data_IF_527120775284
#
_entry.id   IF_527120775284
#
_cell.length_a   1.000
_cell.length_b   1.000
_cell.length_c   1.000
_cell.angle_alpha   90.00
_cell.angle_beta   90.00
_cell.angle_gamma   90.00
#
_symmetry.space_group_name_H-M   'P 1'
#
loop_
_entity.id
_entity.type
_entity.pdbx_description
1 polymer ?
#
# COMPACT_ATOMS: atom_id res chain seq x y z
N UNK A 1 54.34 17.81 -5.56
CA UNK A 1 54.12 17.18 -5.10
C UNK A 1 53.70 16.32 -6.46
N UNK A 2 54.49 15.64 -7.69
CA UNK A 2 54.11 14.88 -8.85
C UNK A 2 54.22 13.71 -8.25
N UNK A 3 52.92 12.64 -8.83
CA UNK A 3 52.55 11.83 -8.92
C UNK A 3 52.76 10.93 -9.87
N UNK A 4 53.63 9.89 -9.86
CA UNK A 4 54.01 9.20 -11.07
C UNK A 4 53.26 8.28 -11.60
N UNK A 5 53.22 8.15 -13.42
CA UNK A 5 52.08 7.22 -14.16
C UNK A 5 53.25 5.45 -14.13
N UNK A 6 53.08 4.69 -13.55
CA UNK A 6 53.39 3.46 -13.44
C UNK A 6 52.80 2.73 -15.20
N UNK A 7 53.88 2.34 -16.03
CA UNK A 7 54.19 1.62 -17.48
C UNK A 7 53.52 0.40 -17.07
N UNK A 8 52.12 -0.04 -18.24
CA UNK A 8 51.79 -0.78 -18.10
C UNK A 8 52.80 -2.18 -19.43
N UNK A 9 53.33 -3.22 -18.27
CA UNK A 9 54.29 -4.37 -18.70
C UNK A 9 53.71 -5.32 -19.99
N UNK A 10 54.21 -5.20 -21.12
CA UNK A 10 53.44 -6.36 -22.61
C UNK A 10 53.60 -7.32 -21.75
N UNK A 11 52.85 -8.53 -22.26
CA UNK A 11 52.97 -10.18 -21.73
C UNK A 11 54.16 -10.74 -22.99
N UNK A 12 54.74 -11.18 -21.95
CA UNK A 12 56.12 -11.95 -23.27
C UNK A 12 55.59 -13.14 -24.10
N UNK A 13 56.39 -13.40 -25.11
CA UNK A 13 56.17 -13.89 -26.29
C UNK A 13 55.87 -15.73 -25.70
N UNK A 14 56.48 -16.14 -24.68
CA UNK A 14 55.87 -17.59 -24.90
C UNK A 14 54.27 -17.82 -24.13
N UNK A 15 53.87 -16.66 -23.21
CA UNK A 15 52.21 -16.95 -22.70
C UNK A 15 51.25 -16.84 -23.99
N UNK A 16 51.74 -16.26 -24.71
CA UNK A 16 50.66 -16.32 -26.81
C UNK A 16 50.89 -17.23 -26.89
N UNK A 17 51.95 -18.39 -26.96
CA UNK A 17 52.03 -19.82 -27.00
C UNK A 17 51.33 -20.52 -26.84
N UNK A 18 51.39 -20.73 -25.26
CA UNK A 18 50.32 -21.20 -24.29
C UNK A 18 48.53 -21.28 -25.07
N UNK A 19 48.30 -20.20 -25.44
CA UNK A 19 47.10 -19.93 -25.25
C UNK A 19 46.57 -20.24 -26.40
N UNK A 20 47.55 -20.52 -27.71
CA UNK A 20 47.11 -21.14 -28.85
C UNK A 20 46.94 -22.11 -29.04
N UNK A 21 47.56 -23.00 -28.24
CA UNK A 21 47.56 -24.29 -28.17
C UNK A 21 45.98 -24.92 -27.37
N UNK A 22 45.64 -24.18 -26.62
CA UNK A 22 44.52 -24.34 -26.02
C UNK A 22 43.21 -24.43 -26.72
N UNK A 23 43.54 -23.42 -27.21
CA UNK A 23 42.31 -23.13 -28.68
C UNK A 23 42.17 -23.99 -29.66
N UNK A 24 43.57 -24.52 -30.09
CA UNK A 24 43.81 -25.54 -31.37
C UNK A 24 43.43 -27.07 -30.97
N UNK A 25 43.20 -27.31 -29.69
CA UNK A 25 42.84 -28.86 -29.11
C UNK A 25 41.08 -28.70 -28.96
N UNK A 26 40.53 -27.63 -28.35
CA UNK A 26 39.30 -27.47 -28.69
C UNK A 26 38.73 -27.32 -29.81
N UNK A 27 39.18 -26.75 -31.21
CA UNK A 27 38.48 -27.07 -32.48
C UNK A 27 38.66 -28.35 -32.99
N UNK A 28 39.72 -29.19 -33.09
CA UNK A 28 40.08 -30.50 -33.32
C UNK A 28 38.68 -31.34 -32.90
N UNK A 29 38.52 -31.00 -31.50
CA UNK A 29 37.59 -32.03 -30.72
C UNK A 29 35.83 -31.78 -31.02
N UNK A 30 35.80 -30.79 -31.89
CA UNK A 30 34.85 -30.63 -31.98
C UNK A 30 34.65 -30.97 -33.87
N UNK A 31 35.38 -31.04 -34.88
CA UNK A 31 35.39 -31.50 -36.29
C UNK A 31 35.26 -32.93 -35.73
N UNK A 32 35.86 -33.40 -35.01
CA UNK A 32 36.39 -34.96 -35.16
C UNK A 32 34.70 -35.79 -35.05
N UNK A 33 33.97 -34.65 -33.82
CA UNK A 33 32.56 -35.37 -33.37
C UNK A 33 31.57 -35.09 -34.39
N UNK A 34 31.79 -34.31 -35.06
CA UNK A 34 30.25 -34.18 -36.72
C UNK A 34 31.05 -34.61 -37.82
N UNK A 35 31.91 -35.03 -38.10
CA UNK A 35 32.90 -35.52 -39.74
C UNK A 35 32.36 -37.05 -39.47
N UNK A 36 31.70 -37.88 -38.64
CA UNK A 36 31.84 -39.12 -38.22
C UNK A 36 30.13 -39.91 -39.53
N UNK A 37 29.56 -38.79 -40.16
CA UNK A 37 29.03 -39.57 -41.15
C UNK A 37 29.27 -39.45 -42.47
N UNK A 38 30.22 -39.97 -42.79
CA UNK A 38 30.76 -39.79 -44.53
C UNK A 38 29.43 -40.54 -45.38
N UNK A 39 29.39 -39.95 -46.98
CA UNK A 39 28.07 -40.39 -47.82
C UNK A 39 28.10 -41.68 -48.33
N UNK A 40 26.58 -42.50 -48.46
CA UNK A 40 26.73 -44.01 -48.48
C UNK A 40 26.27 -43.46 -50.00
N UNK A 41 27.36 -44.27 -50.89
CA UNK A 41 26.91 -44.38 -52.42
C UNK A 41 25.65 -45.07 -52.67
N UNK A 42 24.81 -44.35 -53.73
CA UNK A 42 23.88 -45.62 -54.48
C UNK A 42 24.25 -45.77 -55.99
N UNK A 43 23.84 -46.84 -56.17
CA UNK A 43 23.49 -47.10 -57.78
C UNK A 43 22.24 -46.58 -58.15
N UNK A 44 22.52 -47.02 -59.73
CA UNK A 44 21.44 -46.10 -60.46
C UNK A 44 19.63 -46.78 -60.54
N UNK A 45 19.27 -46.16 -61.11
CA UNK A 45 17.54 -46.04 -60.78
C UNK A 45 16.84 -47.46 -61.63
N UNK A 46 16.11 -48.01 -61.42
CA UNK A 46 15.43 -48.92 -61.51
C UNK A 46 13.94 -48.39 -61.59
N UNK A 47 13.20 -48.29 -62.32
CA UNK A 47 11.69 -47.73 -62.14
C UNK A 47 10.75 -48.54 -62.59
N UNK A 48 10.23 -49.21 -61.63
CA UNK A 48 8.62 -50.09 -61.69
C UNK A 48 7.72 -50.26 -60.77
N UNK A 49 6.58 -50.15 -61.03
CA UNK A 49 5.63 -50.60 -59.75
C UNK A 49 5.19 -49.35 -58.75
N UNK A 50 3.89 -48.90 -58.67
CA UNK A 50 3.48 -48.65 -57.61
C UNK A 50 3.04 -49.47 -56.64
N UNK A 51 3.02 -48.49 -55.16
CA UNK A 51 2.56 -49.26 -54.21
C UNK A 51 1.65 -48.30 -53.38
N UNK A 52 1.00 -48.19 -52.87
CA UNK A 52 0.19 -46.96 -51.85
C UNK A 52 0.92 -47.05 -50.83
N UNK A 53 1.24 -45.59 -50.14
CA UNK A 53 1.95 -45.44 -49.26
C UNK A 53 1.66 -45.63 -47.96
N UNK A 54 1.99 -46.04 -47.36
CA UNK A 54 1.76 -46.94 -45.82
C UNK A 54 1.47 -45.73 -45.04
N UNK A 55 0.34 -45.93 -44.27
CA UNK A 55 -0.21 -44.81 -43.20
C UNK A 55 1.49 -44.15 -42.07
N UNK A 56 1.80 -42.62 -42.50
CA UNK A 56 2.54 -42.02 -41.94
C UNK A 56 2.01 -42.33 -39.94
N UNK A 57 2.62 -42.86 -39.34
CA UNK A 57 2.16 -43.04 -37.96
C UNK A 57 2.29 -41.52 -37.67
N UNK A 58 1.07 -40.41 -37.06
CA UNK A 58 0.95 -39.12 -36.90
C UNK A 58 1.87 -38.59 -35.97
N UNK A 59 2.47 -37.37 -35.39
CA UNK A 59 3.55 -37.09 -34.66
C UNK A 59 3.13 -37.43 -33.39
N UNK A 60 3.60 -37.69 -32.75
CA UNK A 60 3.63 -38.29 -31.45
C UNK A 60 3.12 -37.16 -30.53
N UNK A 61 1.75 -36.56 -30.57
CA UNK A 61 1.33 -35.64 -29.40
C UNK A 61 1.65 -35.16 -28.53
N UNK A 62 2.25 -34.48 -27.98
CA UNK A 62 2.82 -34.34 -26.49
C UNK A 62 1.91 -33.49 -26.23
N UNK A 63 0.75 -34.20 -25.08
CA UNK A 63 -0.45 -34.40 -24.77
C UNK A 63 0.15 -33.28 -23.37
N UNK A 64 0.13 -32.04 -23.03
CA UNK A 64 0.49 -31.13 -21.73
C UNK A 64 -1.08 -31.27 -21.10
N UNK A 65 -1.00 -31.76 -20.02
CA UNK A 65 -1.94 -32.17 -19.13
C UNK A 65 -1.67 -30.73 -18.29
N UNK A 66 -2.83 -30.15 -19.00
CA UNK A 66 -2.23 -28.52 -17.56
C UNK A 66 -3.62 -28.84 -16.92
N UNK A 67 -3.28 -29.05 -15.61
CA UNK A 67 -4.23 -29.25 -14.51
C UNK A 67 -4.92 -27.61 -14.68
N UNK A 68 -6.19 -28.09 -14.05
CA UNK A 68 -7.35 -26.76 -14.09
C UNK A 68 -6.20 -25.66 -12.93
N UNK A 69 -6.43 -24.22 -12.93
CA UNK A 69 -6.15 -23.31 -12.56
C UNK A 69 -7.22 -23.30 -11.80
N UNK A 70 -6.50 -23.48 -9.62
CA UNK A 70 -7.65 -22.88 -8.93
C UNK A 70 -7.57 -21.24 -9.03
N UNK A 71 -8.64 -20.76 -10.06
CA UNK A 71 -9.07 -19.30 -9.83
C UNK A 71 -9.40 -19.15 -8.27
N UNK A 72 -8.68 -17.73 -8.07
CA UNK A 72 -8.62 -17.19 -6.48
C UNK A 72 -9.30 -16.02 -7.32
N UNK A 73 -10.86 -15.95 -7.00
CA UNK A 73 -11.53 -14.66 -7.33
C UNK A 73 -12.05 -13.76 -5.68
N UNK A 74 -11.05 -12.60 -5.73
CA UNK A 74 -11.28 -11.93 -4.30
C UNK A 74 -12.35 -10.58 -4.47
N UNK A 75 -13.26 -10.12 -4.53
CA UNK A 75 -13.93 -9.35 -4.81
C UNK A 75 -13.32 -8.42 -3.48
N UNK A 76 -13.47 -6.95 -4.48
CA UNK A 76 -13.58 -5.57 -3.48
C UNK A 76 -11.65 -5.66 -3.66
N UNK A 77 -10.64 -5.93 -4.24
CA UNK A 77 -9.09 -6.39 -3.65
C UNK A 77 -8.70 -6.51 -5.88
N UNK A 78 -8.03 -5.34 -6.14
CA UNK A 78 -7.19 -5.87 -7.30
C UNK A 78 -5.82 -6.14 -7.35
N UNK A 79 -5.98 -7.49 -7.77
CA UNK A 79 -4.33 -8.20 -7.34
C UNK A 79 -4.29 -8.04 -9.53
N UNK A 80 -2.51 -8.09 -9.08
CA UNK A 80 -1.62 -7.72 -10.01
C UNK A 80 -1.11 -9.48 -10.42
N UNK A 81 -1.06 -9.58 -11.74
CA UNK A 81 -0.87 -11.10 -12.06
C UNK A 81 0.33 -11.80 -11.39
N UNK A 82 1.20 -11.29 -10.70
CA UNK A 82 2.25 -11.63 -10.35
C UNK A 82 1.67 -12.36 -8.72
N UNK A 83 0.97 -11.05 -7.89
CA UNK A 83 0.09 -11.64 -6.77
C UNK A 83 -1.39 -12.69 -6.86
N UNK A 84 -1.34 -13.09 -7.86
CA UNK A 84 -2.11 -13.74 -8.37
C UNK A 84 -1.73 -15.17 -8.77
N UNK A 85 -0.16 -15.30 -8.72
CA UNK A 85 0.43 -16.54 -9.49
C UNK A 85 1.65 -16.71 -7.84
N UNK A 86 1.65 -15.78 -6.91
CA UNK A 86 2.22 -16.00 -5.55
C UNK A 86 1.62 -17.17 -5.07
N UNK A 87 2.13 -18.20 -4.94
CA UNK A 87 1.31 -19.24 -3.82
C UNK A 87 1.55 -18.49 -2.22
N UNK A 88 2.53 -18.23 -2.05
CA UNK A 88 2.53 -16.98 -0.90
C UNK A 88 1.71 -16.24 -0.41
N UNK A 89 1.15 -15.59 -1.28
CA UNK A 89 0.06 -14.78 -1.62
C UNK A 89 -0.68 -14.86 -0.22
N UNK A 90 -1.14 -13.37 0.27
CA UNK A 90 -1.88 -13.53 1.57
C UNK A 90 -2.54 -12.26 1.93
N UNK A 91 -3.91 -12.51 2.09
CA UNK A 91 -4.47 -10.62 2.33
C UNK A 91 -3.83 -11.23 3.72
N UNK A 92 -4.18 -9.47 3.90
CA UNK A 92 -4.35 -8.68 5.90
C UNK A 92 -5.14 -9.69 6.31
N UNK A 93 -4.56 -9.94 7.93
CA UNK A 93 -5.99 -10.59 8.75
C UNK A 93 -6.84 -9.22 8.97
N UNK A 94 -8.17 -9.40 8.81
CA UNK A 94 -9.24 -8.46 9.27
C UNK A 94 -9.32 -8.59 10.79
N UNK A 95 -9.36 -9.54 11.45
CA UNK A 95 -9.45 -9.89 13.07
C UNK A 95 -8.67 -8.97 13.40
N UNK A 96 -7.33 -8.32 12.80
CA UNK A 96 -6.46 -7.52 13.46
C UNK A 96 -6.51 -5.83 13.18
N UNK A 97 -8.04 -5.83 12.77
CA UNK A 97 -8.53 -4.59 12.36
C UNK A 97 -9.40 -4.47 13.60
N UNK A 98 -9.34 -3.60 14.19
CA UNK A 98 -10.45 -2.72 15.42
C UNK A 98 -10.90 -1.43 15.19
N UNK A 99 -12.06 -1.33 15.45
CA UNK A 99 -12.86 -0.25 15.46
C UNK A 99 -13.45 -0.31 16.91
N UNK A 100 -12.67 1.07 17.73
CA UNK A 100 -13.52 1.46 19.11
C UNK A 100 -15.02 1.56 18.87
N UNK A 101 -15.39 1.26 20.04
CA UNK A 101 -16.80 1.48 20.62
C UNK A 101 -17.13 3.48 20.23
N UNK A 102 -18.47 3.51 19.28
CA UNK A 102 -17.93 5.03 19.13
C UNK A 102 -18.44 5.95 20.38
N UNK A 103 -18.37 7.05 20.83
CA UNK A 103 -18.39 8.36 21.80
C UNK A 103 -19.46 9.06 20.56
N UNK A 104 -20.55 9.19 21.26
CA UNK A 104 -21.14 10.18 20.96
C UNK A 104 -21.51 11.39 21.54
N UNK A 105 -20.81 12.41 20.56
CA UNK A 105 -20.66 13.68 21.27
C UNK A 105 -21.96 14.72 20.87
N UNK A 106 -21.97 16.24 21.28
CA UNK A 106 -23.19 16.84 20.90
C UNK A 106 -22.33 17.86 20.13
N UNK A 107 -22.55 18.17 18.81
CA UNK A 107 -22.21 19.51 17.93
C UNK A 107 -22.85 20.98 18.99
N UNK A 108 -22.35 21.86 18.50
CA UNK A 108 -22.93 23.46 18.51
C UNK A 108 -24.18 23.37 18.59
N UNK A 109 -24.63 22.83 18.14
CA UNK A 109 -26.38 22.53 18.09
C UNK A 109 -27.29 21.89 18.39
N UNK A 110 -26.34 21.39 19.77
CA UNK A 110 -27.22 19.90 20.26
C UNK A 110 -27.02 18.31 19.39
N UNK A 111 -26.67 18.28 17.97
CA UNK A 111 -26.69 17.41 17.34
C UNK A 111 -25.69 16.18 17.21
N UNK A 112 -26.49 15.07 17.64
CA UNK A 112 -25.56 14.04 18.20
C UNK A 112 -23.68 14.15 16.68
N UNK A 113 -22.64 13.82 17.18
CA UNK A 113 -22.10 12.92 16.04
C UNK A 113 -21.11 11.68 17.36
N UNK A 114 -21.20 10.84 16.01
CA UNK A 114 -20.32 9.79 17.25
C UNK A 114 -18.75 9.55 16.55
N UNK A 115 -17.85 9.59 17.28
CA UNK A 115 -16.13 9.20 17.06
C UNK A 115 -16.13 7.92 17.52
N UNK A 116 -15.77 7.42 16.96
CA UNK A 116 -14.73 6.04 17.24
C UNK A 116 -13.14 6.16 16.72
N UNK A 117 -12.05 5.16 17.18
CA UNK A 117 -10.90 4.77 16.57
C UNK A 117 -10.88 3.80 15.55
N UNK A 118 -10.43 3.33 14.44
CA UNK A 118 -9.48 2.30 13.74
C UNK A 118 -8.60 2.13 14.17
N UNK A 119 -8.13 0.70 14.19
CA UNK A 119 -6.56 0.61 14.76
C UNK A 119 -6.07 -0.74 14.35
N UNK A 120 -4.88 -0.40 14.10
CA UNK A 120 -4.27 -2.03 12.92
C UNK A 120 -3.46 -2.69 14.40
N UNK A 121 -3.72 -3.57 15.37
CA UNK A 121 -3.33 -4.68 15.92
C UNK A 121 -2.23 -5.49 15.84
N UNK A 122 -2.04 -5.39 14.42
CA UNK A 122 -1.00 -6.44 13.91
C UNK A 122 0.43 -5.73 14.49
N UNK A 123 1.34 -6.54 14.35
CA UNK A 123 2.51 -5.96 14.83
C UNK A 123 3.74 -6.04 13.51
N UNK A 124 3.31 -6.91 12.53
CA UNK A 124 4.06 -7.51 11.85
C UNK A 124 3.78 -6.94 10.23
N UNK A 125 2.57 -6.28 9.88
CA UNK A 125 1.88 -5.63 9.12
C UNK A 125 1.05 -4.84 8.47
N UNK A 126 1.17 -3.88 8.08
CA UNK A 126 0.79 -2.73 7.14
C UNK A 126 -1.31 -3.11 6.37
N UNK A 127 -2.39 -2.76 6.79
CA UNK A 127 -2.97 -3.39 6.03
C UNK A 127 -2.95 -2.34 4.69
N UNK A 128 -3.28 -2.27 3.86
CA UNK A 128 -3.26 -1.49 2.39
C UNK A 128 -4.85 -1.34 2.09
N UNK A 129 -4.71 0.52 1.64
CA UNK A 129 -6.65 0.50 1.81
C UNK A 129 -7.34 -0.24 2.36
N UNK A 130 -7.43 -0.29 3.95
CA UNK A 130 -8.71 -0.65 4.64
C UNK A 130 -9.47 -0.33 4.20
N UNK A 131 -11.08 -0.79 4.60
CA UNK A 131 -12.49 -0.47 4.11
C UNK A 131 -13.29 -1.12 4.94
N UNK A 132 -14.41 -1.01 5.61
CA UNK A 132 -15.23 -1.17 6.38
C UNK A 132 -16.56 -0.67 5.84
N UNK A 133 -17.60 -1.94 5.92
CA UNK A 133 -18.59 -0.88 5.69
C UNK A 133 -19.42 -1.28 7.81
N UNK A 134 -19.62 0.20 8.21
CA UNK A 134 -20.06 0.40 9.72
C UNK A 134 -21.32 0.46 9.72
N UNK A 135 -22.02 -0.20 10.55
CA UNK A 135 -23.81 -0.37 10.60
C UNK A 135 -23.65 -0.12 11.91
N UNK A 136 -24.52 1.43 11.99
CA UNK A 136 -24.87 1.73 13.79
C UNK A 136 -26.16 1.02 14.09
N UNK A 137 -27.10 0.42 14.94
CA UNK A 137 -27.98 0.33 15.36
C UNK A 137 -28.95 1.19 16.81
N UNK A 138 -30.46 1.38 16.18
CA UNK A 138 -30.67 1.44 17.09
C UNK A 138 -31.91 0.34 17.52
N UNK A 139 -31.73 -1.03 18.93
CA UNK A 139 -32.11 -1.95 19.04
C UNK A 139 -32.29 -2.66 17.69
N UNK A 140 -32.95 -2.84 16.68
CA UNK A 140 -33.24 -3.17 15.64
C UNK A 140 -33.29 -2.67 14.38
N UNK A 141 -33.21 -1.27 14.43
CA UNK A 141 -32.94 -0.31 13.75
C UNK A 141 -31.68 0.06 13.12
N UNK A 142 -31.46 0.25 12.17
CA UNK A 142 -30.19 0.37 11.32
C UNK A 142 -30.30 1.87 11.59
N UNK A 143 -29.67 3.04 11.85
CA UNK A 143 -29.21 4.11 11.73
C UNK A 143 -28.81 4.68 10.09
N UNK A 144 -29.00 6.09 10.03
CA UNK A 144 -28.60 7.00 8.48
C UNK A 144 -26.98 7.18 8.86
N UNK A 145 -25.98 6.65 9.01
CA UNK A 145 -25.00 7.76 9.64
C UNK A 145 -24.13 7.46 8.31
N UNK A 146 -23.47 8.56 8.05
CA UNK A 146 -22.30 8.59 6.54
C UNK A 146 -21.18 8.63 7.59
N UNK A 147 -19.87 8.01 6.91
CA UNK A 147 -18.66 8.47 7.59
C UNK A 147 -18.10 9.89 6.70
N UNK A 148 -17.61 10.80 7.80
CA UNK A 148 -17.32 12.08 6.79
C UNK A 148 -15.92 12.14 6.60
N UNK A 149 -15.32 11.01 6.51
CA UNK A 149 -13.75 11.25 5.46
C UNK A 149 -13.50 9.88 5.39
N UNK A 150 -12.37 9.66 4.32
CA UNK A 150 -11.65 8.52 3.72
C UNK A 150 -10.88 8.12 4.84
N UNK A 151 -10.67 6.40 4.85
CA UNK A 151 -9.31 5.85 6.04
C UNK A 151 -8.28 6.31 5.12
N UNK A 152 -7.47 5.86 5.50
CA UNK A 152 -5.39 6.20 4.89
C UNK A 152 -5.69 4.76 4.22
N UNK A 153 -4.72 5.24 3.08
CA UNK A 153 -4.16 4.12 2.05
C UNK A 153 -3.51 3.27 2.69
N UNK A 154 -2.61 3.41 3.64
CA UNK A 154 -1.83 2.53 4.61
C UNK A 154 -2.27 2.65 6.06
N UNK A 155 -2.83 2.28 6.51
CA UNK A 155 -2.70 1.60 8.24
C UNK A 155 -1.68 0.89 9.06
N UNK A 156 -0.69 1.65 9.48
CA UNK A 156 0.49 1.21 10.27
C UNK A 156 -0.05 0.60 12.03
N UNK A 157 0.65 -0.57 11.93
CA UNK A 157 0.53 -1.00 13.67
C UNK A 157 0.15 0.18 14.78
N UNK A 158 -0.73 0.50 15.06
CA UNK A 158 -0.75 1.05 16.46
C UNK A 158 -1.10 2.53 16.01
N UNK A 159 -1.37 2.82 14.93
CA UNK A 159 -1.81 4.10 14.16
C UNK A 159 -3.22 4.13 14.69
N UNK A 160 -4.03 5.02 15.44
CA UNK A 160 -5.32 5.38 15.47
C UNK A 160 -5.79 6.42 14.99
N UNK A 161 -6.40 5.70 14.01
CA UNK A 161 -6.96 6.88 13.02
C UNK A 161 -8.82 7.55 13.54
N UNK A 162 -8.95 8.44 13.68
CA UNK A 162 -10.48 8.51 14.01
C UNK A 162 -11.44 8.37 12.89
N UNK A 163 -12.65 8.29 13.06
CA UNK A 163 -13.83 7.75 12.25
C UNK A 163 -15.09 8.53 12.76
N UNK A 164 -15.06 9.78 11.71
CA UNK A 164 -16.65 10.72 12.32
C UNK A 164 -17.67 9.88 11.55
N UNK A 165 -19.00 9.36 12.42
CA UNK A 165 -20.30 8.90 11.67
C UNK A 165 -21.05 10.16 12.14
N UNK A 166 -21.54 11.00 11.04
CA UNK A 166 -22.53 12.01 11.19
C UNK A 166 -23.76 11.39 10.75
N UNK A 167 -24.65 11.93 11.06
CA UNK A 167 -26.32 11.75 10.74
C UNK A 167 -27.42 11.67 11.96
N UNK A 168 -29.06 11.25 11.54
CA UNK A 168 -29.47 11.55 12.31
C UNK A 168 -29.40 10.41 13.78
N UNK A 169 -29.03 10.60 14.94
CA UNK A 169 -28.50 9.45 16.02
C UNK A 169 -28.86 10.00 17.52
N UNK A 170 -30.01 9.69 17.67
CA UNK A 170 -30.58 9.98 19.20
C UNK A 170 -29.76 9.57 19.79
N UNK A 171 -29.75 7.97 19.90
CA UNK A 171 -29.01 6.53 20.70
C UNK A 171 -28.50 5.83 19.41
N UNK A 172 -28.20 4.78 20.06
CA UNK A 172 -27.41 3.61 19.77
C UNK A 172 -26.84 2.72 20.37
N UNK A 173 -27.10 1.35 20.26
CA UNK A 173 -27.24 -0.12 21.32
C UNK A 173 -26.37 -0.78 20.52
N UNK A 174 -25.83 -0.94 19.32
CA UNK A 174 -24.98 -1.57 18.76
C UNK A 174 -24.25 -1.21 17.43
N UNK A 175 -23.07 -1.22 16.89
CA UNK A 175 -22.02 -1.00 15.91
C UNK A 175 -21.45 -2.68 15.41
N UNK A 176 -21.85 -2.74 14.35
CA UNK A 176 -21.48 -4.26 13.25
C UNK A 176 -20.21 -3.36 12.66
N UNK A 177 -19.17 -3.86 12.43
CA UNK A 177 -18.33 -3.88 11.20
C UNK A 177 -18.12 -5.14 10.25
N UNK A 178 -17.98 -4.53 9.10
CA UNK A 178 -17.56 -5.35 7.97
C UNK A 178 -16.50 -4.72 7.58
N UNK A 179 -15.13 -5.70 7.63
CA UNK A 179 -14.26 -5.31 6.83
C UNK A 179 -13.90 -6.04 5.70
N UNK A 180 -14.00 -5.59 4.63
CA UNK A 180 -13.53 -5.88 3.45
C UNK A 180 -12.27 -6.45 3.46
N UNK A 181 -11.96 -7.25 2.14
CA UNK A 181 -10.55 -7.72 2.05
C UNK A 181 -9.56 -6.86 1.94
N UNK A 182 -8.32 -6.89 2.03
CA UNK A 182 -7.29 -5.63 2.36
C UNK A 182 -5.58 -6.32 1.67
N UNK A 183 -4.91 -5.79 1.22
CA UNK A 183 -4.05 -6.54 0.81
C UNK A 183 -3.31 -5.78 2.21
N UNK A 184 -2.00 -6.79 2.37
CA UNK A 184 -0.61 -6.43 3.77
C UNK A 184 0.07 -6.42 2.54
N UNK A 185 0.98 -5.44 3.61
CA UNK A 185 2.46 -5.14 3.67
C UNK A 185 3.43 -4.98 4.62
N UNK A 186 4.09 -5.97 4.67
CA UNK A 186 5.84 -5.98 5.20
C UNK A 186 6.03 -4.58 6.09
N UNK A 187 6.73 -4.43 7.07
CA UNK A 187 7.31 -2.81 7.49
C UNK A 187 8.42 -3.21 6.21
N UNK A 188 8.91 -1.65 6.26
CA UNK A 188 8.46 -0.26 6.74
C UNK A 188 7.10 0.11 5.84
N UNK A 189 7.16 -0.86 5.29
CA UNK A 189 5.47 -0.76 3.77
C UNK A 189 5.99 0.21 3.14
N UNK A 190 4.89 0.57 2.37
CA UNK A 190 4.60 1.49 0.70
C UNK A 190 4.89 3.06 0.74
N UNK A 191 4.27 3.56 2.63
CA UNK A 191 3.96 5.09 2.43
C UNK A 191 5.42 5.63 2.66
N UNK A 192 5.59 6.76 2.52
CA UNK A 192 6.82 7.50 2.19
C UNK A 192 7.26 8.28 3.64
N UNK A 193 8.29 8.22 4.20
CA UNK A 193 8.40 8.36 5.53
C UNK A 193 8.22 9.75 6.14
N UNK A 194 7.19 10.64 6.44
CA UNK A 194 7.37 11.99 6.85
C UNK A 194 7.62 12.00 8.75
N UNK A 195 8.50 13.02 8.97
CA UNK A 195 8.22 13.33 10.37
C UNK A 195 7.41 14.62 10.35
N UNK A 196 6.50 14.33 11.03
CA UNK A 196 5.08 14.43 11.27
C UNK A 196 5.21 15.54 12.96
N UNK A 197 5.35 16.99 13.01
CA UNK A 197 5.58 17.59 14.23
C UNK A 197 4.15 18.46 14.79
N UNK A 198 3.69 18.51 15.90
CA UNK A 198 2.98 19.71 16.21
C UNK A 198 3.76 20.54 17.03
N UNK A 199 3.67 21.94 16.34
CA UNK A 199 4.56 22.92 17.24
C UNK A 199 3.77 23.75 18.30
N UNK A 200 2.75 23.98 18.21
CA UNK A 200 1.55 24.45 18.85
C UNK A 200 0.03 24.20 18.79
N UNK A 201 -0.42 24.48 19.65
CA UNK A 201 -2.25 24.20 19.71
C UNK A 201 -2.52 25.72 20.27
N UNK A 202 -3.18 25.98 19.77
CA UNK A 202 -4.41 27.32 20.30
C UNK A 202 -5.50 27.03 20.42
N UNK A 203 -6.18 27.06 21.52
CA UNK A 203 -7.94 26.69 22.16
C UNK A 203 -8.44 28.04 21.84
N UNK A 204 -9.62 28.63 21.11
CA UNK A 204 -10.54 29.20 21.08
C UNK A 204 -11.95 29.40 21.03
N UNK A 205 -12.68 29.96 21.13
CA UNK A 205 -14.05 29.80 21.05
C UNK A 205 -14.81 30.77 19.97
N UNK A 206 -14.92 30.11 18.89
CA UNK A 206 -15.42 30.38 17.78
C UNK A 206 -17.35 31.09 18.08
N UNK A 207 -18.09 31.67 17.29
CA UNK A 207 -19.03 31.92 16.87
C UNK A 207 -19.94 31.92 15.38
N UNK A 208 -21.01 31.38 15.52
CA UNK A 208 -21.80 30.73 14.10
C UNK A 208 -23.16 31.35 14.24
N UNK A 209 -23.92 31.52 13.27
CA UNK A 209 -25.44 31.51 13.25
C UNK A 209 -26.11 30.56 12.09
N UNK A 210 -26.96 30.15 12.50
CA UNK A 210 -27.72 28.69 12.00
C UNK A 210 -29.08 29.76 11.38
N UNK A 211 -29.51 29.47 9.89
CA UNK A 211 -30.60 30.05 9.65
C UNK A 211 -30.69 31.65 10.04
N UNK A 212 -29.37 32.21 10.54
CA UNK A 212 -29.82 33.68 10.42
C UNK A 212 -30.25 33.97 11.76
N UNK A 213 -31.05 33.06 12.54
CA UNK A 213 -31.45 33.24 13.83
C UNK A 213 -30.91 32.76 14.87
N UNK A 214 -30.14 31.69 14.92
CA UNK A 214 -29.82 30.83 15.70
C UNK A 214 -28.38 31.33 15.82
N UNK A 215 -27.81 32.09 17.17
CA UNK A 215 -26.69 32.29 17.68
C UNK A 215 -25.86 31.02 17.99
N UNK A 216 -25.37 30.50 17.70
CA UNK A 216 -23.96 29.56 18.91
C UNK A 216 -22.48 29.70 19.05
N UNK A 217 -22.08 29.34 19.93
CA UNK A 217 -20.42 28.59 20.14
C UNK A 217 -19.72 27.58 20.00
N UNK A 218 -18.69 27.58 19.71
CA UNK A 218 -18.35 26.05 19.65
C UNK A 218 -16.80 26.53 19.72
N UNK A 219 -16.29 25.41 20.69
CA UNK A 219 -14.63 25.14 20.88
C UNK A 219 -14.19 24.83 19.69
N UNK A 220 -13.18 24.91 19.16
CA UNK A 220 -12.15 24.48 18.68
C UNK A 220 -10.54 24.65 18.80
N UNK A 221 -9.98 24.04 18.50
CA UNK A 221 -8.42 24.15 18.63
C UNK A 221 -7.63 23.97 17.16
N UNK A 222 -7.25 25.09 17.12
CA UNK A 222 -6.03 25.49 15.86
C UNK A 222 -4.53 24.63 16.31
N UNK A 223 -4.25 23.57 15.32
CA UNK A 223 -3.12 23.39 15.60
C UNK A 223 -2.01 23.18 14.24
N UNK A 224 -1.31 23.72 15.11
CA UNK A 224 -0.04 24.47 14.10
C UNK A 224 1.23 23.33 14.36
N UNK A 225 1.35 22.94 13.00
CA UNK A 225 2.74 21.61 12.97
C UNK A 225 3.17 21.85 11.63
N UNK A 226 4.41 20.72 11.48
CA UNK A 226 5.49 20.90 10.50
C UNK A 226 5.09 19.18 9.86
N UNK A 227 5.69 19.10 9.01
CA UNK A 227 5.81 18.16 7.83
C UNK A 227 7.07 17.89 7.00
N UNK A 228 8.01 17.13 7.67
CA UNK A 228 9.40 16.80 6.80
C UNK A 228 9.28 16.06 6.07
N UNK A 229 9.84 15.83 4.80
CA UNK A 229 9.81 14.34 4.14
C UNK A 229 11.23 13.75 5.07
N UNK A 230 11.29 12.73 5.40
CA UNK A 230 12.43 11.92 5.50
C UNK A 230 12.77 10.69 4.72
N UNK A 231 11.95 10.66 3.68
CA UNK A 231 11.95 9.52 2.31
C UNK A 231 12.97 9.75 1.68
N UNK A 232 13.81 8.99 0.48
CA UNK A 232 14.19 9.45 -0.26
C UNK A 232 13.31 9.97 -1.24
N UNK A 233 12.76 9.76 -1.25
CA UNK A 233 11.42 10.18 -2.57
C UNK A 233 10.55 11.41 -2.64
N UNK A 234 10.86 12.06 -3.58
CA UNK A 234 9.57 13.72 -3.52
C UNK A 234 8.33 12.96 -2.95
N UNK A 235 7.59 13.84 -1.84
CA UNK A 235 6.18 13.43 -1.58
C UNK A 235 5.61 14.53 -2.25
N UNK A 236 4.30 14.16 -2.82
CA UNK A 236 3.22 15.07 -3.61
C UNK A 236 1.87 15.53 -2.76
N UNK A 237 1.31 14.66 -2.16
CA UNK A 237 0.66 14.72 -1.56
C UNK A 237 0.38 14.25 0.01
N UNK A 238 -0.09 15.23 1.16
CA UNK A 238 -0.02 14.71 2.22
C UNK A 238 -1.47 14.69 2.78
N UNK A 239 -1.76 13.80 3.46
CA UNK A 239 -3.31 13.84 4.01
C UNK A 239 -3.36 13.80 5.78
N UNK A 240 -3.48 14.41 6.71
CA UNK A 240 -3.63 14.05 7.88
C UNK A 240 -5.22 13.93 8.78
N UNK A 241 -5.12 13.07 9.87
CA UNK A 241 -6.19 12.67 10.31
C UNK A 241 -5.97 13.14 11.91
N UNK A 242 -6.38 14.60 12.11
CA UNK A 242 -5.96 15.33 13.54
C UNK A 242 -7.24 14.97 14.63
N UNK A 243 -6.69 14.48 15.43
CA UNK A 243 -7.61 13.99 16.97
C UNK A 243 -7.31 14.60 18.16
N UNK A 244 -8.23 14.77 18.70
CA UNK A 244 -8.30 16.10 20.00
C UNK A 244 -8.78 14.77 21.17
N UNK A 245 -7.88 14.66 22.27
CA UNK A 245 -8.16 13.62 23.16
C UNK A 245 -8.59 14.24 24.45
N UNK A 246 -9.34 14.23 25.27
CA UNK A 246 -9.62 14.54 26.71
C UNK A 246 -8.39 14.19 27.84
N UNK A 247 -8.63 14.24 28.90
CA UNK A 247 -7.76 13.92 29.96
C UNK A 247 -7.77 12.46 30.11
N UNK A 248 -8.80 12.14 29.85
CA UNK A 248 -9.01 10.27 29.83
C UNK A 248 -8.82 9.40 28.66
N UNK A 249 -8.14 10.38 27.85
CA UNK A 249 -7.74 9.53 26.58
C UNK A 249 -8.91 9.27 25.65
N UNK A 250 -9.96 9.95 25.67
CA UNK A 250 -11.16 9.65 24.73
C UNK A 250 -11.22 11.12 23.39
N UNK A 251 -11.20 10.21 22.47
CA UNK A 251 -11.75 11.41 21.14
C UNK A 251 -13.17 12.45 21.77
N UNK A 252 -12.38 13.65 21.91
CA UNK A 252 -13.47 14.82 22.15
C UNK A 252 -13.84 16.05 20.81
N UNK A 253 -12.52 15.57 19.76
CA UNK A 253 -12.71 16.21 18.62
C UNK A 253 -11.82 15.08 17.44
N UNK A 254 -12.24 15.70 15.78
CA UNK A 254 -11.40 15.23 14.82
C UNK A 254 -11.38 15.79 13.67
N UNK A 255 -11.05 15.66 12.97
CA UNK A 255 -10.75 16.56 11.70
C UNK A 255 -9.70 15.66 10.57
N UNK A 256 -10.33 15.94 8.96
CA UNK A 256 -9.35 15.02 8.01
C UNK A 256 -9.35 16.15 7.29
N UNK A 257 -7.89 16.55 6.66
CA UNK A 257 -7.26 17.36 5.97
C UNK A 257 -6.32 16.89 5.17
N UNK A 258 -6.15 17.42 3.82
CA UNK A 258 -5.33 17.44 2.60
C UNK A 258 -4.72 18.94 2.41
N UNK A 259 -3.15 18.12 3.21
CA UNK A 259 -2.70 19.27 3.29
C UNK A 259 -2.02 20.21 1.91
N UNK A 260 -2.28 21.31 1.75
CA UNK A 260 -1.74 21.98 1.07
C UNK A 260 -0.36 22.26 1.07
N UNK A 261 0.81 21.25 0.84
CA UNK A 261 2.12 21.82 0.81
C UNK A 261 2.59 21.38 -0.40
N UNK A 262 3.54 22.21 -0.46
CA UNK A 262 4.35 22.32 -2.32
C UNK A 262 4.91 20.48 -2.37
N UNK A 263 5.27 20.22 -3.36
CA UNK A 263 6.18 19.27 -3.43
C UNK A 263 7.24 18.91 -2.62
N UNK A 264 7.68 18.35 -1.75
CA UNK A 264 8.49 18.25 -1.05
C UNK A 264 9.91 16.96 -1.31
N UNK A 265 10.76 17.49 -1.67
CA UNK A 265 12.27 16.87 -1.37
C UNK A 265 12.26 16.07 -0.49
N UNK A 266 13.47 15.07 -0.68
CA UNK A 266 13.64 14.39 0.37
C UNK A 266 14.35 15.85 1.49
N UNK A 267 14.60 15.73 2.51
CA UNK A 267 14.68 16.52 3.33
C UNK A 267 13.99 17.92 3.69
N UNK A 268 12.96 18.23 2.75
CA UNK A 268 12.24 19.17 2.32
C UNK A 268 11.14 19.26 3.59
N UNK A 269 10.78 20.51 4.06
CA UNK A 269 9.49 20.73 5.16
C UNK A 269 8.87 21.83 4.88
N UNK A 270 7.44 21.53 5.44
CA UNK A 270 6.47 22.85 5.19
C UNK A 270 5.32 22.75 6.48
N UNK A 271 5.42 23.70 6.80
CA UNK A 271 4.25 24.34 7.75
C UNK A 271 2.86 23.75 7.88
N UNK A 272 1.97 23.24 8.72
CA UNK A 272 0.41 23.11 8.13
C UNK A 272 -0.17 23.97 8.95
N UNK A 273 -1.72 24.35 9.22
CA UNK A 273 -2.22 24.73 10.30
C UNK A 273 -3.93 23.80 9.97
N UNK A 274 -4.85 23.40 11.55
CA UNK A 274 -5.43 22.81 10.70
C UNK A 274 -6.82 22.78 12.29
N UNK A 275 -7.95 23.36 11.79
CA UNK A 275 -8.54 23.52 12.75
C UNK A 275 -9.70 22.78 13.04
N UNK A 276 -9.67 22.17 14.19
CA UNK A 276 -10.75 21.08 14.91
C UNK A 276 -11.37 21.57 15.66
N UNK A 277 -12.34 21.21 15.37
CA UNK A 277 -13.92 21.52 16.42
C UNK A 277 -13.78 20.53 17.75
N UNK A 278 -13.47 20.94 18.88
CA UNK A 278 -13.84 19.84 20.24
C UNK A 278 -15.36 20.18 20.52
N UNK A 279 -15.64 19.23 21.11
CA UNK A 279 -17.15 18.73 21.54
C UNK A 279 -16.64 18.20 22.56
N UNK A 280 -17.35 18.08 24.06
CA UNK A 280 -17.46 17.96 25.59
C UNK A 280 -16.68 18.55 25.80
N UNK A 281 -15.78 17.39 26.58
CA UNK A 281 -14.32 17.76 27.71
C UNK A 281 -13.46 19.13 27.01
N UNK A 282 -12.25 19.51 27.57
CA UNK A 282 -11.30 19.77 27.07
C UNK A 282 -10.28 18.96 26.51
N UNK A 283 -9.64 19.47 25.70
CA UNK A 283 -8.67 18.35 24.89
C UNK A 283 -7.48 18.73 26.10
N UNK A 284 -6.56 17.70 26.15
CA UNK A 284 -5.34 17.43 27.23
C UNK A 284 -4.20 17.02 26.26
N UNK A 285 -4.57 16.15 24.50
CA UNK A 285 -3.36 15.65 23.58
C UNK A 285 -4.18 15.83 22.58
N UNK A 286 -2.95 15.91 21.77
CA UNK A 286 -3.01 15.91 19.91
C UNK A 286 -2.39 14.52 19.80
N UNK A 287 -3.62 13.82 18.45
CA UNK A 287 -3.04 12.50 17.91
C UNK A 287 -3.22 13.27 16.70
N UNK A 288 -1.98 12.96 15.57
CA UNK A 288 -1.98 13.14 14.43
C UNK A 288 -1.39 12.16 13.62
N UNK A 289 -2.00 11.46 12.31
CA UNK A 289 -1.88 10.38 11.25
C UNK A 289 -1.70 10.84 10.28
N UNK A 290 -1.14 10.29 9.58
CA UNK A 290 -1.04 11.19 8.28
C UNK A 290 -1.15 10.26 7.12
N UNK A 291 -1.22 10.19 5.87
CA UNK A 291 -0.55 9.56 4.41
C UNK A 291 -0.31 10.46 3.46
N UNK A 292 0.49 9.80 2.84
CA UNK A 292 1.53 10.30 1.84
C UNK A 292 1.43 9.90 0.46
N UNK A 293 1.59 10.44 -0.47
CA UNK A 293 1.74 9.51 -1.77
C UNK A 293 3.42 10.05 -2.76
N UNK A 294 3.65 9.41 -2.80
CA UNK A 294 4.97 9.47 -4.29
C UNK A 294 4.40 9.34 -4.97
N UNK A 295 5.06 10.64 -6.58
CA UNK A 295 4.51 9.96 -7.60
C UNK A 295 4.93 9.13 -8.35
#
# INVERSE_FOLDING_TARGET
MKADRSPSRRLSRPALAALALILFAAGAYAAWKFTALGPRSQPPAQTAAKAAPAAAEPPASRIVRVSPANTRVIDHVRLTTEELLDPDFALFDAGALKLSAPRRLLDEIERPVLYAELVNTSKEYVALSPRAEIAVFDGSRPLELRQSWTLPTSLYPGERVPVALTGRVERFSEVKTNWLPAKRAALPGPRPQLAVTVENTEAAIGTGTLNFTYRFRYKYVTVHGRVRNDSEREVEKVRVWVSLYDAQDQLTGATFKELRVPRLPPGDSAPFEVDVKQYGGNFARVGVVYDATAP
#
